data_IF_302147252502
#
_entry.id   IF_302147252502
#
_cell.length_a   1.000
_cell.length_b   1.000
_cell.length_c   1.000
_cell.angle_alpha   90.00
_cell.angle_beta   90.00
_cell.angle_gamma   90.00
#
_symmetry.space_group_name_H-M   'P 1'
#
loop_
_entity.id
_entity.type
_entity.pdbx_description
1 polymer ?
#
# COMPACT_ATOMS: atom_id res chain seq x y z
N UNK A 1 -45.12 -40.36 -8.35
CA UNK A 1 -46.01 -41.55 -8.29
C UNK A 1 -45.02 -42.18 -6.61
N UNK A 2 -45.62 -43.48 -6.21
CA UNK A 2 -44.87 -44.15 -4.98
C UNK A 2 -43.39 -44.41 -5.36
N UNK A 3 -42.86 -44.13 -4.86
CA UNK A 3 -41.70 -44.45 -4.79
C UNK A 3 -40.93 -46.07 -4.29
N UNK A 4 -40.36 -46.79 -4.99
CA UNK A 4 -40.28 -48.33 -4.85
C UNK A 4 -39.39 -48.35 -3.82
N UNK A 5 -39.41 -48.76 -2.37
CA UNK A 5 -38.26 -48.86 -1.61
C UNK A 5 -37.31 -50.29 -1.58
N UNK A 6 -38.01 -51.33 -2.57
CA UNK A 6 -37.22 -52.42 -2.69
C UNK A 6 -36.80 -52.95 -3.98
N UNK A 7 -35.66 -53.22 -4.59
CA UNK A 7 -35.28 -53.25 -5.91
C UNK A 7 -36.09 -54.75 -6.57
N UNK A 8 -36.76 -54.59 -7.44
CA UNK A 8 -37.64 -55.74 -7.86
C UNK A 8 -36.84 -57.33 -8.73
N UNK A 9 -36.00 -56.39 -9.44
CA UNK A 9 -34.59 -57.49 -9.92
C UNK A 9 -34.19 -58.39 -8.86
N UNK A 10 -34.23 -58.53 -7.70
CA UNK A 10 -33.92 -59.25 -6.44
C UNK A 10 -34.82 -60.31 -5.95
N UNK A 11 -36.23 -59.89 -6.67
CA UNK A 11 -37.30 -60.82 -6.34
C UNK A 11 -37.27 -61.97 -7.27
N UNK A 12 -37.65 -63.61 -6.88
CA UNK A 12 -37.78 -64.41 -7.54
C UNK A 12 -39.37 -64.93 -7.65
N UNK A 13 -40.01 -65.41 -9.04
CA UNK A 13 -40.95 -65.86 -9.15
C UNK A 13 -41.50 -66.75 -7.75
N UNK A 14 -42.71 -66.35 -7.15
CA UNK A 14 -43.09 -67.83 -6.23
C UNK A 14 -43.36 -68.79 -6.74
N UNK A 15 -42.85 -70.08 -6.20
CA UNK A 15 -43.22 -71.40 -6.40
C UNK A 15 -44.64 -71.79 -6.55
N UNK A 16 -45.70 -71.32 -7.54
CA UNK A 16 -46.82 -71.78 -7.86
C UNK A 16 -47.16 -73.18 -7.80
N UNK A 17 -46.29 -74.13 -8.20
CA UNK A 17 -46.76 -75.53 -8.04
C UNK A 17 -46.48 -76.08 -6.60
N UNK A 18 -45.76 -75.12 -5.97
CA UNK A 18 -46.22 -75.80 -4.16
C UNK A 18 -47.60 -75.93 -3.89
N UNK A 19 -47.95 -76.65 -2.78
CA UNK A 19 -49.22 -76.92 -2.41
C UNK A 19 -49.64 -75.81 -1.42
N UNK A 20 -48.91 -74.77 -1.00
CA UNK A 20 -49.79 -73.59 -0.41
C UNK A 20 -50.56 -73.04 -1.23
N UNK A 21 -50.08 -72.74 -2.67
CA UNK A 21 -50.89 -71.85 -3.76
C UNK A 21 -51.82 -72.76 -4.22
N UNK A 22 -52.15 -74.06 -3.86
CA UNK A 22 -53.23 -75.25 -4.54
C UNK A 22 -54.89 -74.51 -4.47
N UNK A 23 -55.32 -73.70 -3.05
CA UNK A 23 -56.40 -72.91 -2.74
C UNK A 23 -56.79 -71.99 -4.28
N UNK A 24 -55.63 -71.03 -4.39
CA UNK A 24 -55.67 -70.27 -5.34
C UNK A 24 -55.31 -71.03 -6.84
N UNK A 25 -54.67 -71.85 -7.42
CA UNK A 25 -54.87 -73.33 -8.33
C UNK A 25 -56.35 -73.45 -8.79
N UNK A 26 -57.16 -73.52 -8.15
CA UNK A 26 -58.23 -74.47 -8.26
C UNK A 26 -59.42 -73.31 -8.41
N UNK A 27 -59.02 -72.17 -8.28
CA UNK A 27 -60.42 -71.55 -9.13
C UNK A 27 -59.52 -70.72 -10.14
N UNK A 28 -58.69 -71.11 -10.74
CA UNK A 28 -58.07 -71.05 -12.41
C UNK A 28 -58.51 -72.54 -13.44
N UNK A 29 -59.06 -73.85 -12.31
CA UNK A 29 -59.10 -74.48 -13.08
C UNK A 29 -60.56 -74.71 -13.59
N UNK A 30 -61.18 -75.12 -14.82
CA UNK A 30 -62.00 -75.05 -15.08
C UNK A 30 -62.48 -76.31 -16.58
N UNK A 31 -63.75 -76.69 -17.13
CA UNK A 31 -63.97 -77.55 -18.08
C UNK A 31 -62.65 -77.48 -19.14
N UNK A 32 -62.27 -76.52 -19.43
CA UNK A 32 -61.19 -76.33 -20.49
C UNK A 32 -59.84 -75.83 -20.00
N UNK A 33 -59.45 -75.70 -18.84
CA UNK A 33 -58.27 -75.31 -18.08
C UNK A 33 -57.32 -76.24 -17.43
N UNK A 34 -56.45 -77.14 -18.00
CA UNK A 34 -55.19 -77.61 -17.16
C UNK A 34 -54.80 -77.57 -15.74
N UNK A 35 -54.18 -78.11 -14.65
CA UNK A 35 -53.60 -77.32 -13.64
C UNK A 35 -52.45 -76.85 -14.18
N UNK A 36 -51.61 -77.24 -14.98
CA UNK A 36 -50.48 -76.87 -15.22
C UNK A 36 -50.61 -75.46 -15.82
N UNK A 37 -51.73 -75.51 -16.86
CA UNK A 37 -51.70 -73.91 -17.48
C UNK A 37 -52.42 -72.79 -16.60
N UNK A 38 -53.00 -73.15 -15.51
CA UNK A 38 -53.31 -72.60 -14.21
C UNK A 38 -52.00 -72.49 -13.78
N UNK A 39 -51.08 -72.56 -13.49
CA UNK A 39 -48.95 -72.36 -12.80
C UNK A 39 -49.14 -71.37 -13.53
N UNK A 40 -49.08 -71.81 -15.16
CA UNK A 40 -48.31 -70.40 -15.96
C UNK A 40 -48.86 -69.36 -16.26
N UNK A 41 -50.39 -69.18 -16.21
CA UNK A 41 -51.30 -68.27 -16.06
C UNK A 41 -50.68 -67.23 -15.06
N UNK A 42 -50.73 -67.88 -13.40
CA UNK A 42 -50.49 -67.16 -12.46
C UNK A 42 -48.77 -66.89 -12.54
N UNK A 43 -47.78 -67.34 -12.96
CA UNK A 43 -46.31 -66.85 -13.20
C UNK A 43 -46.24 -66.06 -14.29
N UNK A 44 -47.51 -66.59 -15.47
CA UNK A 44 -47.61 -65.06 -16.19
C UNK A 44 -47.46 -63.45 -15.92
N UNK A 45 -49.28 -63.33 -15.07
CA UNK A 45 -49.12 -62.58 -14.11
C UNK A 45 -48.26 -61.92 -13.30
N UNK A 46 -47.46 -62.81 -12.84
CA UNK A 46 -46.45 -62.47 -11.60
C UNK A 46 -45.68 -61.52 -12.46
N UNK A 47 -45.17 -61.88 -13.63
CA UNK A 47 -43.75 -61.66 -14.17
C UNK A 47 -43.92 -60.65 -14.87
N UNK A 48 -45.87 -59.94 -15.22
CA UNK A 48 -45.73 -58.88 -16.37
C UNK A 48 -46.28 -57.66 -14.94
N UNK A 49 -46.99 -58.28 -13.71
CA UNK A 49 -46.15 -57.51 -12.48
C UNK A 49 -45.19 -56.81 -12.18
N UNK A 50 -44.02 -57.87 -12.19
CA UNK A 50 -42.41 -57.42 -11.37
C UNK A 50 -42.16 -56.90 -12.44
N UNK A 51 -42.07 -57.25 -14.07
CA UNK A 51 -41.19 -56.19 -14.98
C UNK A 51 -41.75 -55.14 -15.39
N UNK A 52 -43.01 -54.76 -14.77
CA UNK A 52 -43.62 -53.22 -14.71
C UNK A 52 -43.03 -52.75 -13.74
N UNK A 53 -42.74 -53.47 -12.24
CA UNK A 53 -41.91 -52.83 -11.27
C UNK A 53 -40.70 -52.63 -11.78
N UNK A 54 -40.07 -53.46 -12.49
CA UNK A 54 -38.52 -52.88 -12.79
C UNK A 54 -38.60 -51.75 -13.53
N UNK A 55 -39.21 -51.67 -14.81
CA UNK A 55 -39.53 -50.35 -15.41
C UNK A 55 -39.80 -49.08 -14.47
N UNK A 56 -40.45 -49.39 -13.48
CA UNK A 56 -40.49 -48.58 -12.57
C UNK A 56 -39.46 -47.30 -11.57
N UNK A 57 -38.58 -49.34 -11.35
CA UNK A 57 -37.77 -48.74 -10.64
C UNK A 57 -36.60 -48.28 -11.31
N UNK A 58 -36.24 -48.87 -12.02
CA UNK A 58 -35.51 -48.37 -13.50
C UNK A 58 -35.83 -46.80 -13.75
N UNK A 59 -36.61 -46.23 -14.52
CA UNK A 59 -36.59 -44.93 -14.30
C UNK A 59 -36.70 -44.06 -13.15
N UNK A 60 -36.70 -44.73 -12.01
CA UNK A 60 -36.52 -44.15 -10.35
C UNK A 60 -34.68 -43.78 -10.58
N UNK A 61 -33.65 -44.70 -10.43
CA UNK A 61 -32.58 -44.74 -10.85
C UNK A 61 -31.89 -43.81 -12.13
N UNK A 62 -32.72 -43.73 -12.76
CA UNK A 62 -32.28 -43.06 -14.10
C UNK A 62 -32.74 -41.46 -13.38
N UNK A 63 -33.79 -41.17 -12.84
CA UNK A 63 -33.97 -40.00 -12.05
C UNK A 63 -33.17 -39.26 -11.05
N UNK A 64 -32.79 -40.39 -10.28
CA UNK A 64 -31.88 -40.00 -8.77
C UNK A 64 -30.31 -39.76 -9.72
N UNK A 65 -30.00 -40.46 -10.95
CA UNK A 65 -28.35 -40.08 -11.48
C UNK A 65 -28.59 -39.03 -12.35
N UNK A 66 -29.75 -38.55 -12.69
CA UNK A 66 -29.66 -36.74 -13.42
C UNK A 66 -29.86 -35.95 -12.41
N UNK A 67 -30.52 -36.20 -11.30
CA UNK A 67 -30.51 -35.53 -10.16
C UNK A 67 -29.21 -34.78 -9.29
N UNK A 68 -28.26 -36.58 -9.37
CA UNK A 68 -26.99 -36.34 -9.08
C UNK A 68 -25.98 -35.59 -9.80
N UNK A 69 -26.00 -35.86 -11.03
CA UNK A 69 -25.63 -35.05 -12.04
C UNK A 69 -25.20 -33.74 -11.97
N UNK A 70 -26.81 -33.63 -12.41
CA UNK A 70 -27.21 -31.78 -12.23
C UNK A 70 -26.65 -31.06 -10.64
N UNK A 71 -26.65 -32.04 -9.74
CA UNK A 71 -26.30 -31.59 -8.34
C UNK A 71 -24.67 -31.50 -8.22
N UNK A 72 -23.69 -32.40 -8.82
CA UNK A 72 -22.33 -32.15 -9.23
C UNK A 72 -22.15 -31.20 -9.96
N UNK A 73 -23.21 -30.76 -11.40
CA UNK A 73 -22.55 -29.85 -12.15
C UNK A 73 -22.93 -28.75 -11.57
N UNK A 74 -23.71 -28.24 -10.73
CA UNK A 74 -23.97 -27.00 -9.90
C UNK A 74 -23.05 -27.06 -8.51
N UNK A 75 -22.42 -27.88 -7.72
CA UNK A 75 -21.63 -27.83 -7.38
C UNK A 75 -20.27 -27.23 -7.80
N UNK A 76 -20.03 -28.21 -9.20
CA UNK A 76 -18.60 -27.06 -9.88
C UNK A 76 -18.63 -26.30 -9.99
N UNK A 77 -19.48 -25.69 -10.78
CA UNK A 77 -20.07 -24.17 -11.16
C UNK A 77 -19.70 -23.27 -9.91
N UNK A 78 -20.17 -23.49 -8.80
CA UNK A 78 -20.54 -22.84 -7.51
C UNK A 78 -19.06 -22.34 -7.01
N UNK A 79 -18.16 -24.03 -7.26
CA UNK A 79 -16.55 -24.01 -6.86
C UNK A 79 -15.83 -22.35 -7.91
N UNK A 80 -15.94 -23.22 -9.28
CA UNK A 80 -15.31 -22.28 -10.15
C UNK A 80 -15.78 -20.59 -9.63
N UNK A 81 -17.10 -20.37 -9.50
CA UNK A 81 -17.44 -18.59 -9.18
C UNK A 81 -17.25 -18.57 -8.15
N UNK A 82 -16.89 -19.13 -6.93
CA UNK A 82 -15.85 -19.14 -5.69
C UNK A 82 -14.49 -18.68 -6.25
N UNK A 83 -14.04 -19.32 -6.93
CA UNK A 83 -12.05 -19.39 -7.26
C UNK A 83 -12.24 -18.27 -8.07
N UNK A 84 -13.21 -17.97 -9.21
CA UNK A 84 -12.90 -16.50 -9.93
C UNK A 84 -12.97 -14.97 -8.71
N UNK A 85 -14.28 -15.25 -7.60
CA UNK A 85 -14.71 -14.06 -6.88
C UNK A 85 -13.20 -14.01 -5.85
N UNK A 86 -12.75 -14.71 -5.67
CA UNK A 86 -11.45 -14.71 -4.58
C UNK A 86 -10.27 -14.26 -5.32
N UNK A 87 -10.17 -14.77 -6.85
CA UNK A 87 -9.42 -13.82 -7.37
C UNK A 87 -9.03 -12.40 -7.86
N UNK A 88 -10.34 -12.31 -7.90
CA UNK A 88 -11.08 -11.10 -8.11
C UNK A 88 -10.66 -9.85 -6.72
N UNK A 89 -10.98 -10.60 -5.87
CA UNK A 89 -10.86 -9.82 -4.50
C UNK A 89 -9.06 -10.00 -4.33
N UNK A 90 -8.34 -10.59 -4.43
CA UNK A 90 -7.13 -10.41 -4.71
C UNK A 90 -6.43 -9.40 -5.70
N UNK A 91 -7.05 -9.27 -6.79
CA UNK A 91 -6.58 -8.50 -7.82
C UNK A 91 -6.95 -6.73 -7.52
N UNK A 92 -8.12 -6.61 -6.59
CA UNK A 92 -8.90 -5.63 -6.01
C UNK A 92 -8.06 -5.13 -5.04
N UNK A 93 -7.69 -6.23 -4.14
CA UNK A 93 -6.59 -5.57 -3.08
C UNK A 93 -5.07 -5.60 -3.62
N UNK A 94 -4.52 -5.82 -4.51
CA UNK A 94 -3.76 -5.38 -5.08
C UNK A 94 -3.91 -3.93 -5.53
N UNK A 95 -5.38 -3.61 -6.42
CA UNK A 95 -5.53 -2.58 -7.05
C UNK A 95 -5.05 -1.20 -6.10
N UNK A 96 -5.96 -1.65 -4.76
CA UNK A 96 -6.54 -1.40 -3.58
C UNK A 96 -4.39 -0.92 -2.84
N UNK A 97 -4.09 -1.79 -2.71
CA UNK A 97 -2.63 -1.46 -2.35
C UNK A 97 -1.63 -0.64 -3.14
N UNK A 98 -2.00 -0.89 -4.59
CA UNK A 98 -1.21 0.31 -5.09
C UNK A 98 -1.70 1.58 -5.16
N UNK A 99 -3.06 2.27 -5.12
CA UNK A 99 -3.90 3.34 -4.63
C UNK A 99 -3.18 3.56 -3.41
N UNK A 100 -3.51 3.37 -2.57
CA UNK A 100 -2.82 3.88 -1.43
C UNK A 100 -1.51 3.84 -1.18
N UNK A 101 -0.89 3.14 -1.29
CA UNK A 101 1.04 3.49 -1.67
C UNK A 101 1.31 3.76 -2.81
N UNK A 102 1.09 4.59 -3.91
CA UNK A 102 1.54 5.11 -4.60
C UNK A 102 2.86 5.45 -4.97
N UNK A 103 3.51 5.94 -3.96
CA UNK A 103 4.94 6.65 -3.46
C UNK A 103 5.71 5.09 -3.85
N UNK A 104 5.33 3.65 -3.57
CA UNK A 104 5.90 2.38 -3.64
C UNK A 104 6.29 1.87 -4.72
N UNK A 105 5.01 2.35 -5.43
CA UNK A 105 4.94 1.52 -6.53
C UNK A 105 5.45 2.70 -7.98
N UNK A 106 6.17 3.60 -7.62
CA UNK A 106 6.12 4.76 -8.99
C UNK A 106 7.45 3.97 -9.32
N UNK A 107 7.39 3.83 -10.91
CA UNK A 107 8.47 3.12 -11.66
C UNK A 107 9.84 4.02 -11.47
N UNK A 108 10.53 3.63 -11.43
CA UNK A 108 11.79 3.55 -11.10
C UNK A 108 12.65 3.95 -12.50
N UNK A 109 12.86 5.29 -13.24
CA UNK A 109 13.19 5.02 -14.54
C UNK A 109 15.18 4.85 -14.39
N UNK A 110 14.97 4.31 -15.86
CA UNK A 110 16.03 3.78 -15.95
C UNK A 110 17.45 4.53 -15.99
N UNK A 111 17.98 5.54 -15.33
CA UNK A 111 18.91 6.41 -15.71
C UNK A 111 19.65 6.05 -14.72
N UNK A 112 21.04 6.85 -15.16
CA UNK A 112 22.55 6.77 -14.02
C UNK A 112 21.83 6.99 -12.56
N UNK A 113 22.72 6.71 -11.97
CA UNK A 113 22.98 7.08 -10.57
C UNK A 113 23.53 8.78 -10.56
N UNK A 114 22.56 9.45 -9.91
CA UNK A 114 22.99 11.16 -10.12
C UNK A 114 24.45 10.82 -9.65
N UNK A 115 25.60 12.00 -10.09
CA UNK A 115 26.80 12.26 -9.54
C UNK A 115 26.68 13.23 -8.12
N UNK A 116 25.89 13.82 -7.64
CA UNK A 116 25.04 14.84 -6.96
C UNK A 116 24.37 13.72 -5.98
N UNK A 117 24.32 13.46 -5.06
CA UNK A 117 23.20 13.18 -3.42
C UNK A 117 22.55 14.36 -3.64
N UNK A 118 20.86 13.98 -3.50
CA UNK A 118 20.31 15.40 -3.11
C UNK A 118 19.98 15.87 -2.01
N UNK A 119 20.47 17.41 -2.13
CA UNK A 119 20.44 18.39 -0.68
C UNK A 119 19.17 17.99 0.08
N UNK A 120 18.61 17.30 1.23
CA UNK A 120 17.28 17.31 1.71
C UNK A 120 17.22 18.80 2.73
N UNK A 121 17.18 19.54 1.74
CA UNK A 121 16.82 21.10 2.55
C UNK A 121 15.68 21.20 2.97
N UNK A 122 15.40 21.64 4.02
CA UNK A 122 14.14 22.38 4.29
C UNK A 122 13.07 22.93 3.39
N UNK A 123 12.13 23.15 3.28
CA UNK A 123 10.86 23.25 2.15
C UNK A 123 10.66 24.75 1.93
N UNK A 124 10.78 25.01 3.82
CA UNK A 124 10.56 26.15 4.06
C UNK A 124 11.63 26.85 3.72
N UNK A 125 12.91 26.35 3.78
CA UNK A 125 14.51 27.51 3.50
C UNK A 125 14.49 27.38 2.14
N UNK A 126 14.32 26.68 1.24
CA UNK A 126 14.31 26.81 -0.12
C UNK A 126 13.06 27.46 -0.94
N UNK A 127 12.21 27.16 -0.34
CA UNK A 127 11.01 28.47 -0.82
C UNK A 127 11.14 30.16 -0.90
N UNK A 128 11.55 29.94 0.49
CA UNK A 128 12.59 31.62 0.73
C UNK A 128 14.06 31.98 0.11
N UNK A 129 14.53 31.13 -0.24
CA UNK A 129 15.37 31.42 -1.51
C UNK A 129 14.64 31.44 -2.73
N UNK A 130 14.02 30.37 -3.09
CA UNK A 130 13.19 30.75 -4.58
C UNK A 130 12.76 32.11 -4.28
N UNK A 131 11.93 32.55 -3.32
CA UNK A 131 11.79 34.10 -3.18
C UNK A 131 12.25 35.39 -3.04
N UNK A 132 14.02 34.71 -3.03
CA UNK A 132 15.24 35.92 -2.74
C UNK A 132 15.15 36.44 -1.41
N UNK A 133 14.16 35.59 -0.66
CA UNK A 133 14.00 36.16 1.02
C UNK A 133 15.13 35.46 1.62
N UNK A 134 16.19 36.37 2.63
CA UNK A 134 16.78 35.90 4.07
C UNK A 134 16.25 34.52 4.44
N UNK A 135 17.29 33.37 4.72
CA UNK A 135 17.26 31.89 5.35
C UNK A 135 18.02 32.09 6.69
N UNK A 136 18.00 31.48 7.30
CA UNK A 136 18.84 31.50 8.40
C UNK A 136 19.77 30.69 8.33
N UNK A 137 20.92 30.12 8.71
CA UNK A 137 22.40 28.89 8.50
C UNK A 137 21.58 28.02 9.04
N UNK A 138 21.22 27.82 9.85
CA UNK A 138 20.50 26.89 10.83
C UNK A 138 19.78 26.04 10.44
N UNK A 139 18.95 25.95 9.38
CA UNK A 139 17.88 25.30 8.17
C UNK A 139 19.04 24.23 7.27
N UNK A 140 20.49 24.64 7.06
CA UNK A 140 20.97 24.32 6.45
C UNK A 140 22.34 22.75 7.49
N UNK A 141 22.21 23.12 9.00
CA UNK A 141 22.80 22.40 9.57
C UNK A 141 22.09 20.69 9.56
N UNK A 142 23.20 19.96 10.37
CA UNK A 142 22.26 18.60 10.65
C UNK A 142 20.93 18.34 11.72
N UNK A 143 21.05 19.44 12.44
CA UNK A 143 19.72 20.02 13.57
C UNK A 143 18.55 20.30 12.67
N UNK A 144 19.18 21.30 11.35
CA UNK A 144 17.68 22.05 10.93
C UNK A 144 17.59 21.02 9.99
N UNK A 145 18.09 20.06 9.44
CA UNK A 145 17.63 19.47 8.39
C UNK A 145 16.54 18.11 9.58
N UNK A 146 17.15 17.59 10.48
CA UNK A 146 16.49 16.81 11.35
C UNK A 146 15.09 16.80 11.59
N UNK A 147 14.70 18.66 12.31
CA UNK A 147 14.11 19.52 12.55
C UNK A 147 13.21 19.46 11.09
N UNK A 148 13.25 19.75 9.94
CA UNK A 148 12.74 19.87 8.88
C UNK A 148 12.24 18.08 8.45
N UNK A 149 12.96 17.17 8.75
CA UNK A 149 12.01 15.64 8.44
C UNK A 149 10.91 15.26 9.30
N UNK A 150 11.74 16.10 10.64
CA UNK A 150 10.23 15.77 11.75
C UNK A 150 9.09 16.59 11.51
N UNK A 151 9.21 17.85 10.72
CA UNK A 151 8.33 18.84 11.13
C UNK A 151 8.09 19.34 9.37
N UNK A 152 7.90 18.31 8.61
CA UNK A 152 7.46 18.44 6.92
C UNK A 152 6.00 18.72 6.92
N UNK A 153 5.46 18.94 7.96
CA UNK A 153 3.58 19.35 7.44
C UNK A 153 3.70 20.31 6.37
N UNK A 154 3.18 20.00 5.05
CA UNK A 154 2.71 20.01 4.48
C UNK A 154 2.07 21.49 3.86
N UNK A 155 1.88 22.34 5.27
CA UNK A 155 1.20 23.26 5.25
C UNK A 155 1.96 24.66 4.56
N UNK A 156 1.24 25.02 3.30
CA UNK A 156 2.03 26.35 2.66
C UNK A 156 2.19 27.28 3.58
N UNK A 157 3.06 28.30 3.38
CA UNK A 157 3.71 29.20 4.35
C UNK A 157 2.96 30.63 4.58
N UNK A 158 1.93 30.86 3.36
CA UNK A 158 0.64 31.36 3.28
C UNK A 158 -0.77 31.23 3.74
N UNK A 159 -0.69 29.62 4.07
CA UNK A 159 -1.61 29.19 4.79
C UNK A 159 -2.21 29.75 6.27
N UNK A 160 -3.23 30.24 6.46
CA UNK A 160 -3.58 30.57 7.76
C UNK A 160 -3.71 29.19 9.09
N UNK A 161 -2.63 29.50 10.17
CA UNK A 161 -2.82 28.87 11.17
C UNK A 161 -3.77 29.44 12.39
N UNK A 162 -4.63 28.68 13.27
CA UNK A 162 -4.87 29.13 14.35
C UNK A 162 -4.59 29.36 15.31
N UNK A 163 -3.74 30.28 15.91
CA UNK A 163 -2.40 30.65 17.37
C UNK A 163 -3.30 30.83 18.36
N UNK A 164 -3.58 29.91 19.24
CA UNK A 164 -4.19 30.22 20.61
C UNK A 164 -3.07 31.01 21.29
N UNK A 165 -4.16 31.97 22.23
CA UNK A 165 -2.84 33.21 22.89
C UNK A 165 -3.34 32.20 24.10
N UNK A 166 -2.81 32.51 25.59
CA UNK A 166 -2.83 32.54 27.01
C UNK A 166 -4.47 32.96 27.05
N UNK A 167 -4.52 34.31 26.78
CA UNK A 167 -5.98 34.76 26.87
C UNK A 167 -7.19 34.32 26.44
N UNK A 168 -7.19 32.91 25.28
CA UNK A 168 -8.57 32.19 25.12
C UNK A 168 -8.95 33.10 23.71
N UNK A 169 -8.32 34.40 23.19
CA UNK A 169 -8.28 34.66 21.78
C UNK A 169 -7.49 33.99 21.18
N UNK A 170 -8.48 33.34 19.93
CA UNK A 170 -7.52 32.37 18.61
C UNK A 170 -7.13 33.52 17.84
N UNK A 171 -6.03 33.84 16.88
CA UNK A 171 -5.60 34.52 15.97
C UNK A 171 -5.24 33.97 14.87
N UNK A 172 -5.41 34.36 13.54
CA UNK A 172 -5.19 33.92 13.17
C UNK A 172 -3.71 34.62 12.32
N UNK A 173 -2.68 33.81 11.72
CA UNK A 173 -1.68 33.86 11.65
C UNK A 173 -1.09 33.30 10.44
N UNK A 174 -0.14 33.30 9.65
CA UNK A 174 0.21 32.73 7.99
C UNK A 174 1.18 31.70 9.37
N UNK A 175 1.07 30.79 8.47
CA UNK A 175 1.67 29.21 8.76
C UNK A 175 3.25 29.82 9.44
N UNK A 176 4.26 30.55 8.55
CA UNK A 176 5.58 31.03 8.61
C UNK A 176 5.88 31.76 9.87
N UNK A 177 4.61 32.29 10.38
CA UNK A 177 4.85 32.90 11.82
C UNK A 177 4.44 31.97 13.12
N UNK A 178 4.28 30.81 12.90
CA UNK A 178 4.38 30.02 13.96
C UNK A 178 5.04 29.18 14.44
N UNK A 179 5.68 28.51 13.09
CA UNK A 179 6.73 28.12 12.52
C UNK A 179 8.08 28.47 13.20
N UNK A 180 8.49 28.64 14.81
CA UNK A 180 9.31 28.90 15.75
C UNK A 180 9.89 27.32 15.46
N UNK A 181 11.03 27.18 14.95
CA UNK A 181 11.80 25.34 15.20
C UNK A 181 12.06 25.67 16.65
N UNK A 182 11.96 24.52 16.96
CA UNK A 182 11.59 25.13 18.73
C UNK A 182 13.12 25.07 19.39
N UNK A 183 14.45 24.48 18.10
CA UNK A 183 15.95 24.98 18.52
C UNK A 183 16.08 25.87 17.30
N UNK A 184 15.63 26.87 17.03
CA UNK A 184 15.92 27.48 15.73
C UNK A 184 16.95 28.12 16.52
N UNK A 185 18.42 28.35 15.96
CA UNK A 185 19.87 29.27 16.67
C UNK A 185 20.01 30.04 15.44
N UNK A 186 20.22 31.22 15.79
CA UNK A 186 20.47 32.45 15.11
C UNK A 186 22.14 32.39 14.16
N UNK A 187 21.92 32.96 13.25
CA UNK A 187 23.22 32.76 12.53
C UNK A 187 24.88 33.05 13.18
N UNK A 188 24.53 34.14 14.09
CA UNK A 188 25.38 34.61 14.70
C UNK A 188 25.26 33.62 16.11
N UNK A 189 24.98 33.18 16.30
CA UNK A 189 25.18 31.90 17.87
C UNK A 189 25.20 30.31 17.27
N UNK A 190 25.35 30.06 16.37
CA UNK A 190 25.81 28.77 15.58
C UNK A 190 26.97 28.63 15.79
N UNK A 191 27.37 27.00 16.23
CA UNK A 191 28.52 26.43 16.74
C UNK A 191 29.19 26.52 15.39
N UNK A 192 30.48 26.74 15.29
CA UNK A 192 31.52 26.44 14.38
C UNK A 192 31.33 25.06 13.51
N UNK A 193 31.09 24.01 13.96
CA UNK A 193 30.98 22.52 13.10
C UNK A 193 29.63 22.84 12.11
N UNK A 194 28.73 22.94 12.52
CA UNK A 194 27.56 23.74 12.28
C UNK A 194 27.51 24.53 11.09
N UNK A 195 28.19 25.80 11.47
CA UNK A 195 28.40 26.70 10.27
C UNK A 195 29.06 26.27 9.16
N UNK A 196 30.13 25.54 9.11
CA UNK A 196 31.11 24.56 8.52
C UNK A 196 29.92 23.82 7.42
N UNK A 197 29.26 23.11 7.89
CA UNK A 197 28.39 21.85 7.47
C UNK A 197 27.41 22.95 6.57
N UNK A 198 26.73 23.94 7.62
CA UNK A 198 25.35 24.73 6.25
C UNK A 198 26.06 25.72 5.01
N UNK A 199 27.49 26.00 5.40
CA UNK A 199 27.77 26.89 4.32
C UNK A 199 27.61 26.37 3.10
N UNK A 200 28.07 25.07 2.67
CA UNK A 200 28.30 23.94 1.52
C UNK A 200 26.84 23.97 0.75
N UNK A 201 25.86 23.26 1.87
CA UNK A 201 24.67 23.11 1.71
C UNK A 201 23.66 24.36 0.99
N UNK A 202 24.47 25.50 2.07
CA UNK A 202 23.23 26.73 1.57
C UNK A 202 23.83 27.24 -0.05
N UNK A 203 24.89 26.89 -0.27
CA UNK A 203 25.42 27.01 -1.63
C UNK A 203 24.46 26.11 -2.67
N UNK A 204 24.82 25.47 -2.57
CA UNK A 204 24.23 23.92 -3.10
C UNK A 204 22.36 24.57 -3.29
N UNK A 205 21.66 25.08 -2.48
CA UNK A 205 20.64 25.03 -2.20
C UNK A 205 20.30 26.39 -3.11
N UNK A 206 21.18 27.46 -3.01
CA UNK A 206 20.80 28.81 -3.83
C UNK A 206 21.37 28.55 -5.44
N UNK A 207 21.95 27.43 -5.65
CA UNK A 207 22.37 26.96 -7.07
C UNK A 207 20.80 26.41 -7.52
N UNK A 208 20.47 25.73 -6.81
CA UNK A 208 19.09 25.00 -6.96
C UNK A 208 18.04 25.74 -7.22
N UNK A 209 17.78 26.80 -6.30
CA UNK A 209 16.99 28.17 -6.49
C UNK A 209 17.02 29.27 -7.50
N UNK A 210 18.20 28.44 -8.59
CA UNK A 210 18.50 29.57 -9.88
C UNK A 210 19.22 30.68 -9.29
N UNK A 211 19.51 31.29 -8.23
CA UNK A 211 19.93 32.26 -7.73
C UNK A 211 21.14 32.94 -8.56
N UNK A 212 21.63 34.09 -9.49
CA UNK A 212 22.73 34.41 -10.42
C UNK A 212 23.96 34.00 -9.98
N UNK A 213 24.51 33.26 -10.46
CA UNK A 213 26.20 33.03 -10.12
C UNK A 213 26.88 33.79 -9.64
N UNK A 214 26.70 35.21 -9.97
CA UNK A 214 27.52 36.56 -9.20
C UNK A 214 27.17 36.43 -7.68
N UNK A 215 26.14 36.17 -7.33
CA UNK A 215 25.50 36.43 -6.19
C UNK A 215 25.72 35.03 -5.04
N UNK A 216 25.95 33.82 -5.44
CA UNK A 216 26.67 32.44 -5.60
C UNK A 216 27.87 32.78 -4.96
N UNK A 217 28.97 33.27 -6.03
CA UNK A 217 30.05 33.34 -6.13
C UNK A 217 30.51 34.81 -5.20
N UNK A 218 29.97 35.82 -4.81
CA UNK A 218 30.35 36.65 -4.35
C UNK A 218 29.94 35.99 -2.58
N UNK A 219 29.36 35.48 -2.04
CA UNK A 219 28.82 35.12 -0.98
C UNK A 219 30.07 33.70 -0.28
N UNK A 220 30.78 33.12 -1.64
CA UNK A 220 31.56 32.64 -1.20
C UNK A 220 32.93 33.46 -1.06
N UNK A 221 33.52 33.94 -1.81
CA UNK A 221 34.56 35.10 -2.00
C UNK A 221 34.89 35.62 -0.92
N UNK A 222 33.58 36.56 -0.80
CA UNK A 222 33.50 37.71 0.54
C UNK A 222 34.40 37.26 1.84
N UNK A 223 33.56 35.72 2.23
CA UNK A 223 34.09 34.55 3.39
C UNK A 223 35.74 34.40 3.22
N UNK A 224 35.88 33.96 2.27
CA UNK A 224 37.43 33.58 2.19
C UNK A 224 38.20 34.56 1.59
N UNK A 225 37.69 35.31 1.21
CA UNK A 225 39.04 36.61 0.61
C UNK A 225 39.06 37.56 2.31
N UNK A 226 38.33 37.54 3.04
CA UNK A 226 38.37 38.33 4.15
C UNK A 226 39.44 37.91 5.15
N UNK A 227 39.09 36.50 5.59
CA UNK A 227 39.56 35.24 6.21
C UNK A 227 41.92 35.53 5.68
N UNK A 228 41.49 35.38 4.51
CA UNK A 228 42.70 35.04 3.97
C UNK A 228 43.94 35.75 3.36
N UNK A 229 43.05 37.10 3.51
CA UNK A 229 44.31 38.37 3.50
C UNK A 229 44.49 39.13 4.95
N UNK A 230 43.76 38.31 6.23
CA UNK A 230 44.14 39.08 7.37
C UNK A 230 45.14 38.09 7.89
N UNK A 231 45.40 36.72 7.25
CA UNK A 231 45.81 35.80 7.61
C UNK A 231 47.32 35.97 6.61
N UNK A 232 47.10 36.90 5.60
CA UNK A 232 48.51 36.99 5.13
C UNK A 232 49.43 37.94 5.62
N UNK A 233 48.81 39.25 6.17
CA UNK A 233 49.37 39.95 6.93
C UNK A 233 49.69 39.95 7.93
N UNK A 234 49.38 39.04 8.99
CA UNK A 234 49.65 38.59 10.30
C UNK A 234 51.09 37.59 10.29
N UNK A 235 51.25 37.10 8.70
CA UNK A 235 52.46 36.51 8.59
C UNK A 235 53.53 36.76 8.38
N UNK A 236 53.75 38.43 8.07
CA UNK A 236 54.54 39.29 7.97
C UNK A 236 54.95 40.10 9.46
N UNK A 237 54.04 39.11 10.43
CA UNK A 237 54.27 39.97 11.27
C UNK A 237 55.26 39.25 12.75
N UNK A 238 56.19 40.04 13.66
CA UNK A 238 56.59 39.54 14.28
C UNK A 238 56.31 38.16 15.43
N UNK A 239 54.81 38.10 15.21
CA UNK A 239 54.38 37.39 15.90
C UNK A 239 53.51 36.04 15.26
N UNK A 240 54.38 35.87 13.56
CA UNK A 240 53.45 35.30 12.93
C UNK A 240 52.17 34.89 12.69
N UNK A 241 51.76 34.50 11.54
CA UNK A 241 50.25 33.73 11.19
C UNK A 241 49.60 33.04 12.16
N UNK A 242 48.59 33.09 12.72
CA UNK A 242 47.63 32.72 13.40
C UNK A 242 47.37 31.01 12.77
N UNK A 243 46.67 30.00 13.23
CA UNK A 243 45.90 28.73 12.82
C UNK A 243 44.54 29.51 12.14
N UNK A 244 44.26 29.38 11.33
CA UNK A 244 43.06 29.64 10.56
C UNK A 244 41.90 28.46 10.76
N UNK A 245 42.02 27.71 11.27
CA UNK A 245 41.44 26.51 12.08
C UNK A 245 41.30 27.09 13.51
N UNK A 246 41.38 28.36 14.27
CA UNK A 246 40.99 28.65 15.56
C UNK A 246 40.48 29.70 15.88
N UNK A 247 39.25 30.43 15.77
CA UNK A 247 38.24 31.26 16.02
C UNK A 247 38.59 32.68 16.71
N UNK A 248 38.92 33.31 16.47
CA UNK A 248 39.06 34.94 17.30
C UNK A 248 37.27 35.31 17.10
N UNK A 249 36.43 35.29 18.52
CA UNK A 249 35.22 35.61 18.43
C UNK A 249 35.22 36.99 18.03
N UNK A 250 35.93 38.07 18.16
CA UNK A 250 36.04 39.73 18.52
C UNK A 250 36.34 40.11 16.81
N UNK A 251 37.52 39.06 16.24
CA UNK A 251 37.38 39.53 14.68
C UNK A 251 36.19 39.14 13.94
N UNK A 252 35.62 38.03 14.16
CA UNK A 252 34.16 37.79 13.63
C UNK A 252 33.06 38.64 13.57
N UNK A 253 33.42 39.37 15.23
CA UNK A 253 32.16 40.44 14.97
C UNK A 253 32.18 41.50 14.22
N UNK A 254 33.85 42.16 14.29
CA UNK A 254 33.76 43.43 13.43
C UNK A 254 33.47 43.20 11.91
N UNK A 255 33.96 41.97 11.23
CA UNK A 255 34.18 41.63 10.38
C UNK A 255 32.20 41.60 9.85
N UNK A 256 31.34 40.82 10.78
CA UNK A 256 30.10 40.97 10.61
C UNK A 256 29.71 42.45 10.27
N UNK A 257 29.73 43.31 11.50
CA UNK A 257 29.54 44.07 11.33
C UNK A 257 29.89 45.42 10.45
N UNK A 258 31.32 45.23 9.54
CA UNK A 258 31.39 45.92 8.34
C UNK A 258 30.56 45.67 6.96
N UNK A 259 30.46 43.99 7.01
CA UNK A 259 29.65 43.74 5.93
C UNK A 259 28.09 44.09 5.81
N UNK A 260 27.54 44.27 7.01
CA UNK A 260 25.98 44.90 7.24
C UNK A 260 25.60 46.06 7.25
N UNK A 261 26.61 47.20 8.06
CA UNK A 261 26.39 48.35 8.39
C UNK A 261 26.98 49.80 7.00
N UNK A 262 28.33 49.38 6.60
CA UNK A 262 29.03 49.43 5.03
C UNK A 262 28.27 49.34 4.02
N UNK A 263 27.49 48.68 4.28
CA UNK A 263 26.83 48.53 2.44
C UNK A 263 25.51 48.90 2.33
N UNK A 264 25.25 49.95 3.38
CA UNK A 264 23.79 50.91 3.80
C UNK A 264 23.54 52.35 3.41
#
# INVERSE_FOLDING_TARGET
>A
MPRLQFNPNLIHCPDFASEVYAGSRAHFVNENTTEEEAIRHLQDIWRAGNDAEKILWQAQVDEDARDAAEQEHFAKEAEDHRLAALELEKDNTRKEEVKKNKAKYIPIPDRDVPDDAPVITSQYAMKRLEKGHYVGMWYFTNAGIDDALHHSTTVDNDAMVLQANTEGKNRWVPAASVRVAWDFVEDKDLAWEDFCQAVPRMIMAMEDADWPVERVDMTLLVYQGDQRKLWHQAMSSPQGGYNISKINDNVLRKAREAVYWDAR
#
